data_IF_752011437836
#
_entry.id   IF_752011437836
#
_cell.length_a   1.000
_cell.length_b   1.000
_cell.length_c   1.000
_cell.angle_alpha   90.00
_cell.angle_beta   90.00
_cell.angle_gamma   90.00
#
_symmetry.space_group_name_H-M   'P 1'
#
loop_
_entity.id
_entity.type
_entity.pdbx_description
1 polymer ?
#
# COMPACT_ATOMS: atom_id res chain seq x y z
N UNK A 1 6.58 3.53 5.85
CA UNK A 1 5.69 3.83 7.17
C UNK A 1 4.83 2.65 7.06
N UNK A 2 3.71 2.67 6.22
CA UNK A 2 2.72 1.64 6.19
C UNK A 2 2.99 0.22 6.15
N UNK A 3 4.41 0.16 5.43
CA UNK A 3 4.59 -1.67 5.49
C UNK A 3 5.42 -2.11 7.28
N UNK A 4 5.83 -1.05 7.69
CA UNK A 4 5.94 -1.37 9.05
C UNK A 4 4.93 -1.98 9.66
N UNK A 5 4.08 -1.16 9.61
CA UNK A 5 2.48 -1.63 10.22
C UNK A 5 2.11 -2.72 9.49
N UNK A 6 2.36 -3.55 8.43
CA UNK A 6 1.71 -4.59 7.85
C UNK A 6 2.87 -5.49 8.56
N UNK A 7 4.10 -5.28 8.09
CA UNK A 7 5.23 -6.18 9.11
C UNK A 7 4.84 -6.62 10.30
N UNK A 8 4.43 -5.34 11.72
CA UNK A 8 4.16 -5.78 12.99
C UNK A 8 3.21 -6.40 13.18
N UNK A 9 1.92 -5.89 12.37
CA UNK A 9 0.81 -6.86 12.34
C UNK A 9 1.10 -8.34 12.25
N UNK A 10 1.82 -8.63 11.37
CA UNK A 10 1.92 -10.22 10.94
C UNK A 10 3.12 -10.68 11.72
N UNK A 11 3.74 -9.91 12.23
CA UNK A 11 4.94 -10.65 13.57
C UNK A 11 4.06 -10.82 15.48
N UNK A 12 3.73 -9.69 15.29
CA UNK A 12 3.07 -9.88 16.47
C UNK A 12 1.43 -10.16 16.70
N UNK A 13 0.69 -10.74 15.77
CA UNK A 13 -0.39 -10.95 15.85
C UNK A 13 -0.69 -12.49 16.60
N UNK A 14 0.00 -13.33 16.42
CA UNK A 14 -0.01 -14.83 17.11
C UNK A 14 0.28 -14.51 18.54
N UNK A 15 1.70 -13.55 18.60
CA UNK A 15 1.48 -13.61 19.65
C UNK A 15 0.66 -12.75 20.81
N UNK A 16 0.00 -11.59 20.38
CA UNK A 16 -1.27 -10.86 20.74
C UNK A 16 -2.33 -12.24 21.11
N UNK A 17 -2.44 -12.84 20.34
CA UNK A 17 -3.67 -14.09 20.55
C UNK A 17 -3.00 -14.44 21.86
N UNK A 18 -1.60 -15.23 21.75
CA UNK A 18 -1.50 -15.66 23.17
C UNK A 18 -1.55 -15.02 24.30
N UNK A 19 -1.27 -13.18 24.89
CA UNK A 19 -1.50 -12.91 25.24
C UNK A 19 -2.65 -12.95 25.72
N UNK A 20 -3.82 -12.84 24.89
CA UNK A 20 -5.44 -13.01 25.29
C UNK A 20 -5.99 -14.09 25.59
N UNK A 21 -5.01 -15.52 25.42
CA UNK A 21 -5.11 -16.94 26.25
C UNK A 21 -5.76 -17.30 25.57
N UNK A 22 -5.91 -17.18 24.01
CA UNK A 22 -6.17 -17.96 22.47
C UNK A 22 -5.16 -19.20 22.69
N UNK A 23 -5.84 -20.05 21.50
CA UNK A 23 -4.25 -21.04 21.22
C UNK A 23 -3.82 -20.63 20.16
N UNK A 24 -2.72 -21.10 20.43
CA UNK A 24 -1.40 -21.02 19.22
C UNK A 24 -2.36 -21.55 17.74
N UNK A 25 -3.25 -22.47 17.51
CA UNK A 25 -4.10 -22.67 16.24
C UNK A 25 -4.70 -21.28 15.99
N UNK A 26 -5.31 -20.50 17.19
CA UNK A 26 -5.58 -19.33 16.60
C UNK A 26 -4.94 -18.28 16.02
N UNK A 27 -3.98 -17.96 17.33
CA UNK A 27 -2.45 -17.02 16.29
C UNK A 27 -2.33 -17.40 14.56
N UNK A 28 -2.34 -18.66 14.71
CA UNK A 28 -2.44 -19.49 12.91
C UNK A 28 -2.94 -18.75 12.26
N UNK A 29 -4.39 -18.98 12.32
CA UNK A 29 -5.90 -18.71 11.72
C UNK A 29 -5.58 -17.10 11.68
N UNK A 30 -5.32 -16.39 12.50
CA UNK A 30 -5.91 -14.72 12.29
C UNK A 30 -4.88 -14.36 11.43
N UNK A 31 -3.69 -14.60 11.61
CA UNK A 31 -2.47 -14.33 10.84
C UNK A 31 -2.09 -14.77 9.43
N UNK A 32 -3.40 -16.33 9.19
CA UNK A 32 -3.44 -16.04 7.56
C UNK A 32 -4.56 -16.14 7.12
N UNK A 33 -5.50 -16.08 7.93
CA UNK A 33 -6.50 -14.34 7.73
C UNK A 33 -6.09 -13.36 7.33
N UNK A 34 -5.23 -12.88 7.66
CA UNK A 34 -4.79 -11.41 7.54
C UNK A 34 -3.65 -11.03 6.04
N UNK A 35 -3.02 -12.46 6.30
CA UNK A 35 -2.15 -12.27 4.95
C UNK A 35 -3.09 -12.87 3.51
N UNK A 36 -3.78 -13.69 3.31
CA UNK A 36 -4.72 -13.77 2.83
C UNK A 36 -6.25 -13.01 2.27
N UNK A 37 -6.06 -12.01 3.08
CA UNK A 37 -6.80 -10.70 2.94
C UNK A 37 -6.20 -10.10 2.38
N UNK A 38 -5.24 -9.60 2.21
CA UNK A 38 -4.03 -8.78 1.76
C UNK A 38 -3.47 -9.37 0.57
N UNK A 39 -3.75 -10.62 0.28
CA UNK A 39 -3.48 -10.95 -0.96
C UNK A 39 -4.84 -10.80 -1.94
N UNK A 40 -6.19 -10.68 -1.61
CA UNK A 40 -7.37 -10.31 -2.26
C UNK A 40 -7.48 -9.10 -2.52
N UNK A 41 -6.96 -8.37 -1.29
CA UNK A 41 -6.71 -6.72 -1.49
C UNK A 41 -6.01 -6.18 -2.24
N UNK A 42 -4.53 -6.59 -2.98
CA UNK A 42 -3.66 -6.69 -3.79
C UNK A 42 -4.05 -6.55 -5.30
N UNK A 43 -5.02 -7.84 -5.23
CA UNK A 43 -5.70 -8.37 -6.88
C UNK A 43 -6.85 -7.23 -7.20
N UNK A 44 -7.56 -6.66 -6.10
CA UNK A 44 -8.95 -6.25 -6.06
C UNK A 44 -8.50 -4.69 -6.16
N UNK A 45 -7.51 -4.04 -5.19
CA UNK A 45 -6.83 -2.97 -5.32
C UNK A 45 -6.29 -2.54 -6.39
N UNK A 46 -5.18 -3.35 -7.12
CA UNK A 46 -4.67 -3.09 -8.79
C UNK A 46 -6.10 -3.04 -9.73
N UNK A 47 -6.53 -3.48 -9.57
CA UNK A 47 -7.79 -3.48 -10.96
C UNK A 47 -8.62 -2.66 -10.87
N UNK A 48 -9.01 -2.05 -9.39
CA UNK A 48 -10.17 -1.03 -8.73
C UNK A 48 -9.25 0.64 -8.95
N UNK A 49 -7.36 0.33 -8.43
CA UNK A 49 -6.95 1.37 -8.91
C UNK A 49 -6.73 1.62 -10.82
N UNK A 50 -6.54 0.80 -11.44
CA UNK A 50 -6.72 1.10 -13.04
C UNK A 50 -7.92 1.68 -13.30
N UNK A 51 -9.27 2.14 -12.37
CA UNK A 51 -10.71 2.30 -12.96
C UNK A 51 -10.77 4.00 -12.14
N UNK A 52 -10.15 3.75 -10.83
CA UNK A 52 -10.07 4.85 -10.05
C UNK A 52 -9.33 6.36 -10.06
N UNK A 53 -8.22 5.91 -10.36
CA UNK A 53 -7.09 6.61 -10.47
C UNK A 53 -5.87 5.72 -9.08
N UNK A 54 -4.48 5.73 -9.19
CA UNK A 54 -3.81 4.93 -8.62
C UNK A 54 -3.64 5.85 -7.43
N UNK A 55 -3.13 7.09 -7.43
CA UNK A 55 -2.65 8.05 -6.30
C UNK A 55 -4.55 7.99 -5.33
N UNK A 56 -5.30 7.75 -5.51
CA UNK A 56 -6.79 7.84 -4.81
C UNK A 56 -7.00 6.43 -4.21
N UNK A 57 -6.35 5.37 -4.98
CA UNK A 57 -6.40 4.04 -4.24
C UNK A 57 -5.39 3.83 -3.22
N UNK A 58 -4.12 4.63 -3.22
CA UNK A 58 -3.08 4.23 -2.59
C UNK A 58 -3.49 5.21 -0.87
N UNK A 59 -3.84 6.92 -1.33
CA UNK A 59 -4.05 6.99 0.17
C UNK A 59 -5.70 6.73 0.67
N UNK A 60 -6.69 6.25 -0.24
CA UNK A 60 -7.60 6.04 0.54
C UNK A 60 -7.55 4.77 1.71
N UNK A 61 -6.20 3.42 0.81
CA UNK A 61 -6.44 2.19 1.54
C UNK A 61 -5.79 2.65 2.50
N UNK A 62 -4.46 3.26 2.37
CA UNK A 62 -3.65 3.62 3.52
C UNK A 62 -4.63 4.30 5.03
N UNK A 63 -4.97 4.98 4.24
CA UNK A 63 -5.41 6.10 5.51
C UNK A 63 -6.97 5.14 6.44
N UNK A 64 -7.36 4.05 5.49
CA UNK A 64 -8.61 3.00 6.09
C UNK A 64 -7.99 2.01 6.50
N UNK A 65 -6.98 1.79 6.68
CA UNK A 65 -5.91 0.97 7.47
C UNK A 65 -5.93 1.18 9.04
N UNK A 66 -6.20 2.58 9.15
CA UNK A 66 -5.80 2.94 10.52
C UNK A 66 -6.95 2.67 11.05
N UNK A 67 -8.19 3.23 11.21
CA UNK A 67 -9.96 2.65 11.72
C UNK A 67 -10.08 0.74 11.78
N UNK A 68 -9.34 0.45 10.67
CA UNK A 68 -9.78 -1.49 10.75
C UNK A 68 -8.59 -2.00 11.68
N UNK A 69 -7.59 -1.61 11.65
CA UNK A 69 -6.75 -2.07 12.21
C UNK A 69 -6.49 -2.01 14.06
N UNK A 70 -7.27 -0.13 14.33
CA UNK A 70 -7.46 0.26 15.84
C UNK A 70 -8.95 -0.71 16.43
N UNK A 71 -9.58 -1.03 15.28
CA UNK A 71 -10.80 -1.87 15.27
C UNK A 71 -10.68 -3.03 15.84
N UNK A 72 -9.89 -3.81 14.78
CA UNK A 72 -9.45 -5.23 15.29
C UNK A 72 -9.28 -5.53 17.34
N UNK A 73 -7.88 -4.38 17.63
CA UNK A 73 -7.21 -4.72 19.04
C UNK A 73 -8.96 -4.22 19.77
N UNK A 74 -9.43 -3.30 19.42
CA UNK A 74 -10.32 -2.88 20.26
C UNK A 74 -12.09 -3.64 20.65
N UNK A 75 -12.42 -4.81 19.36
CA UNK A 75 -13.33 -5.40 19.26
C UNK A 75 -12.99 -6.95 19.50
N UNK A 76 -14.05 -7.82 19.75
CA UNK A 76 -14.09 -9.01 20.15
C UNK A 76 -14.78 -10.21 19.74
N UNK A 77 -14.83 -11.23 19.26
CA UNK A 77 -15.47 -12.32 18.81
C UNK A 77 -15.87 -12.12 17.14
N UNK A 78 -16.96 -11.95 16.63
CA UNK A 78 -16.52 -12.17 14.84
C UNK A 78 -16.28 -10.74 14.09
N UNK A 79 -16.63 -9.76 15.38
CA UNK A 79 -16.34 -8.19 14.89
C UNK A 79 -15.01 -8.20 14.72
N UNK A 80 -13.85 -8.62 15.54
CA UNK A 80 -12.34 -8.44 15.58
C UNK A 80 -11.86 -9.43 14.28
N UNK A 81 -12.41 -10.52 13.46
CA UNK A 81 -12.39 -11.06 12.58
C UNK A 81 -11.97 -10.22 11.79
N UNK A 82 -13.43 -9.18 11.31
CA UNK A 82 -13.79 -8.87 10.15
C UNK A 82 -13.26 -7.67 10.04
N UNK A 83 -12.86 -6.91 10.70
CA UNK A 83 -11.72 -5.54 10.94
C UNK A 83 -10.02 -5.94 10.48
N UNK A 84 -10.32 -7.44 11.43
CA UNK A 84 -8.45 -7.81 10.70
C UNK A 84 -8.52 -8.12 9.56
N UNK A 85 -9.80 -8.96 8.79
CA UNK A 85 -9.76 -8.60 7.36
C UNK A 85 -9.71 -8.19 6.56
N UNK A 86 -10.48 -6.73 6.78
CA UNK A 86 -10.77 -5.70 5.94
C UNK A 86 -9.08 -4.74 6.37
N UNK A 87 -8.59 -5.03 7.88
CA UNK A 87 -7.14 -4.43 7.67
C UNK A 87 -6.16 -4.98 6.96
N UNK A 88 -5.98 -6.00 7.03
CA UNK A 88 -5.38 -6.96 5.84
C UNK A 88 -4.80 -6.56 4.43
N UNK A 89 -6.96 -6.42 3.95
CA UNK A 89 -7.12 -5.80 2.80
C UNK A 89 -6.72 -4.82 2.41
N UNK A 90 -6.86 -3.90 2.76
CA UNK A 90 -5.94 -2.65 2.83
C UNK A 90 -5.13 -2.52 3.12
N UNK A 91 -4.47 -2.78 3.97
CA UNK A 91 -2.64 -2.41 3.80
C UNK A 91 -2.27 -3.00 2.47
N UNK A 92 -2.36 -4.64 1.64
CA UNK A 92 -2.03 -5.29 0.78
C UNK A 92 -2.10 -4.35 -0.62
N UNK A 93 -3.50 -4.07 -0.47
CA UNK A 93 -3.97 -3.39 -1.26
C UNK A 93 -3.05 -2.02 -2.12
N UNK A 94 -2.83 -1.38 -1.29
CA UNK A 94 -1.88 -0.39 -1.49
C UNK A 94 -0.51 -0.62 -2.17
N UNK A 95 -0.02 -1.90 -1.71
CA UNK A 95 1.09 -2.25 -2.18
C UNK A 95 1.58 -2.84 -3.56
N UNK A 96 0.54 -3.26 -4.10
CA UNK A 96 0.45 -3.86 -5.67
C UNK A 96 0.14 -2.53 -6.51
N UNK A 97 -0.81 -1.36 -5.74
CA UNK A 97 -0.83 -0.03 -6.43
C UNK A 97 -0.26 0.77 -6.44
N UNK A 98 1.01 0.64 -5.50
CA UNK A 98 2.16 1.64 -5.24
C UNK A 98 3.36 1.17 -6.64
N UNK A 99 3.31 -0.68 -6.44
CA UNK A 99 4.14 -0.80 -7.47
C UNK A 99 3.86 -0.60 -8.75
N UNK A 100 2.76 -0.77 -8.90
CA UNK A 100 2.05 -0.64 -10.75
C UNK A 100 1.87 0.64 -10.74
N UNK A 101 2.01 1.77 -10.11
CA UNK A 101 2.36 3.40 -10.00
C UNK A 101 3.63 3.61 -10.63
N UNK A 102 4.70 2.97 -9.34
CA UNK A 102 6.13 3.20 -9.69
C UNK A 102 6.69 2.71 -11.46
N UNK A 103 6.08 1.70 -11.62
CA UNK A 103 6.14 1.13 -13.09
C UNK A 103 5.86 1.74 -14.03
N UNK A 104 4.90 2.67 -13.94
CA UNK A 104 3.86 3.63 -15.25
C UNK A 104 4.86 4.87 -14.85
N UNK A 105 5.63 5.65 -13.92
CA UNK A 105 6.21 6.36 -13.94
C UNK A 105 8.03 6.39 -14.29
N UNK A 106 8.22 4.80 -15.03
CA UNK A 106 9.69 4.37 -14.98
C UNK A 106 9.65 3.49 -15.59
N UNK A 107 8.89 3.39 -17.17
CA UNK A 107 8.26 2.24 -18.00
C UNK A 107 9.85 1.62 -18.79
N UNK A 108 10.99 3.00 -18.73
CA UNK A 108 12.28 2.38 -19.39
C UNK A 108 12.97 1.46 -18.62
N UNK A 109 12.66 1.16 -17.26
CA UNK A 109 13.33 0.45 -16.18
C UNK A 109 12.29 -0.30 -15.28
N UNK A 110 11.10 -1.08 -15.61
CA UNK A 110 10.44 -1.51 -15.06
C UNK A 110 10.88 -2.48 -13.69
N UNK A 111 12.03 -2.91 -13.72
CA UNK A 111 12.37 -3.89 -12.94
C UNK A 111 12.94 -3.58 -11.88
N UNK A 112 13.95 -1.84 -11.95
CA UNK A 112 14.38 -1.37 -10.88
C UNK A 112 13.23 -0.72 -10.28
N UNK A 113 12.33 -0.24 -11.03
CA UNK A 113 11.15 0.34 -10.54
C UNK A 113 10.18 0.18 -9.65
N UNK A 114 10.22 -1.93 -9.61
CA UNK A 114 9.57 -2.50 -9.04
C UNK A 114 10.28 -3.09 -7.67
N UNK A 115 11.93 -3.08 -8.02
CA UNK A 115 12.82 -4.01 -6.92
C UNK A 115 13.10 -2.65 -6.13
N UNK A 116 13.21 -1.49 -6.14
CA UNK A 116 13.92 -0.32 -5.78
C UNK A 116 12.87 0.26 -3.95
N UNK A 117 11.63 0.54 -4.27
CA UNK A 117 10.70 0.60 -3.50
C UNK A 117 10.46 -0.56 -2.58
N UNK A 118 10.57 -1.78 -3.33
CA UNK A 118 10.07 -2.80 -2.46
C UNK A 118 11.48 -3.26 -1.73
N UNK A 119 12.49 -3.10 -2.05
CA UNK A 119 13.71 -3.43 -1.15
C UNK A 119 13.95 -2.35 -0.24
N UNK A 120 14.11 -1.26 -0.47
CA UNK A 120 14.48 -0.03 0.03
C UNK A 120 13.10 -0.09 1.57
N UNK A 121 11.81 -0.19 1.18
CA UNK A 121 10.74 0.01 2.52
C UNK A 121 10.97 -1.30 2.83
N UNK A 122 10.82 -2.62 2.98
CA UNK A 122 11.23 -4.00 3.70
C UNK A 122 11.88 -3.94 4.36
N UNK A 123 13.44 -3.21 4.06
CA UNK A 123 14.36 -3.43 4.22
C UNK A 123 15.01 -2.24 5.76
N UNK A 124 14.02 -1.00 4.95
CA UNK A 124 14.09 -0.43 6.26
C UNK A 124 12.86 -0.99 7.61
N UNK A 125 11.79 -1.26 7.26
CA UNK A 125 10.35 -1.81 7.84
C UNK A 125 11.24 -3.08 8.82
N UNK A 126 11.99 -3.53 8.53
CA UNK A 126 12.67 -5.18 8.85
C UNK A 126 13.57 -4.50 9.97
N UNK A 127 14.48 -3.59 9.72
CA UNK A 127 15.14 -2.83 10.29
C UNK A 127 14.94 -2.08 11.83
N UNK A 128 13.45 -1.51 11.36
CA UNK A 128 12.87 -0.74 12.45
C UNK A 128 12.43 -1.37 13.12
N UNK A 129 12.11 -2.92 13.04
CA UNK A 129 11.24 -4.04 13.41
C UNK A 129 12.12 -4.50 14.81
N UNK A 130 13.07 -4.26 14.86
CA UNK A 130 13.97 -4.19 15.81
C UNK A 130 13.58 -3.45 17.49
N UNK A 131 13.28 -1.93 16.86
CA UNK A 131 13.06 -0.97 17.83
C UNK A 131 11.51 -1.49 18.16
N UNK A 132 10.69 -1.76 17.42
CA UNK A 132 9.57 -1.99 17.69
C UNK A 132 9.21 -3.16 18.50
N UNK A 133 10.02 -4.22 18.42
CA UNK A 133 10.29 -5.25 19.25
C UNK A 133 10.04 -5.24 20.73
N UNK A 134 11.60 -4.56 20.79
CA UNK A 134 12.15 -3.34 21.69
C UNK A 134 10.94 -2.78 22.95
N UNK A 135 10.09 -1.74 21.93
CA UNK A 135 8.57 -1.26 22.63
C UNK A 135 7.80 -2.17 23.08
N UNK A 136 7.48 -3.18 22.15
CA UNK A 136 6.47 -4.31 22.54
C UNK A 136 7.00 -4.98 24.32
N UNK A 137 8.22 -5.60 23.93
CA UNK A 137 9.08 -5.68 25.56
C UNK A 137 8.83 -4.73 26.60
N UNK A 138 8.86 -3.51 26.63
CA UNK A 138 8.70 -2.86 27.02
C UNK A 138 7.38 -2.00 27.33
N UNK A 139 6.44 -2.25 27.21
CA UNK A 139 4.73 -1.40 26.98
C UNK A 139 3.56 -2.34 26.44
N UNK A 140 3.87 -3.40 25.71
CA UNK A 140 3.12 -4.14 25.62
C UNK A 140 2.90 -4.51 24.07
N UNK A 141 2.16 -5.60 23.76
CA UNK A 141 2.65 -5.87 22.40
C UNK A 141 1.14 -5.29 21.51
N UNK A 142 0.05 -4.98 22.96
CA UNK A 142 -0.93 -4.54 22.58
C UNK A 142 -0.76 -2.99 22.04
N UNK A 143 -0.19 -2.08 22.83
CA UNK A 143 0.28 -0.65 23.03
C UNK A 143 0.83 -0.99 21.73
N UNK A 144 1.95 -1.48 21.45
CA UNK A 144 3.33 -1.39 20.51
C UNK A 144 2.12 -1.90 18.65
N UNK A 145 1.06 -2.28 18.54
CA UNK A 145 0.16 -2.41 17.43
C UNK A 145 -0.53 -1.28 17.69
N UNK A 146 -1.33 -0.60 18.93
CA UNK A 146 -2.27 0.62 18.41
C UNK A 146 -0.89 1.69 17.61
N UNK A 147 -0.03 1.84 18.19
CA UNK A 147 1.39 2.63 17.36
C UNK A 147 1.15 2.66 16.15
N UNK A 148 1.35 1.20 15.67
CA UNK A 148 1.72 0.45 14.06
C UNK A 148 0.58 0.84 13.84
N UNK A 149 -0.72 0.72 13.78
CA UNK A 149 -2.13 1.20 13.72
C UNK A 149 -2.25 2.64 13.28
N UNK A 150 -1.06 3.58 14.04
CA UNK A 150 -2.02 4.78 13.86
C UNK A 150 -0.67 5.39 12.48
N UNK A 151 0.60 5.11 12.38
CA UNK A 151 1.70 5.31 11.53
C UNK A 151 1.19 5.53 10.27
N UNK A 152 0.00 4.60 9.21
CA UNK A 152 -0.07 4.64 8.55
C UNK A 152 -1.33 5.95 7.93
N UNK A 153 -1.90 6.76 9.00
CA UNK A 153 -2.22 8.17 8.87
C UNK A 153 -0.99 9.10 8.07
N UNK A 154 0.45 8.92 8.67
CA UNK A 154 1.64 9.56 8.03
C UNK A 154 1.86 9.47 6.43
N UNK A 155 1.56 8.43 6.81
CA UNK A 155 1.54 7.61 5.14
C UNK A 155 0.68 8.31 4.13
N UNK A 156 -0.71 8.23 4.74
CA UNK A 156 -1.83 8.32 3.41
C UNK A 156 -1.43 10.21 3.69
N UNK A 157 -0.98 11.19 4.46
CA UNK A 157 -0.49 12.30 4.43
C UNK A 157 0.22 12.68 3.07
N UNK A 158 1.56 11.86 3.54
CA UNK A 158 2.22 12.03 2.52
C UNK A 158 1.85 11.81 1.01
N UNK A 159 1.08 10.46 0.75
CA UNK A 159 0.32 9.74 -0.27
C UNK A 159 -0.69 10.63 -0.82
N UNK A 160 -1.17 11.73 -0.39
CA UNK A 160 -1.72 13.49 -0.76
C UNK A 160 -0.73 14.03 -1.98
N UNK A 161 0.46 14.08 -1.59
CA UNK A 161 1.20 14.65 -2.34
C UNK A 161 1.37 14.01 -3.54
N UNK A 162 1.11 12.43 -3.93
CA UNK A 162 1.29 11.87 -5.02
C UNK A 162 0.43 12.61 -6.59
N UNK A 163 1.62 12.41 -7.43
CA UNK A 163 0.82 13.31 -8.97
C UNK A 163 -0.49 12.62 -8.97
N UNK A 164 -1.65 13.54 -9.66
CA UNK A 164 -2.93 12.70 -9.74
C UNK A 164 -2.86 12.00 -11.36
N UNK A 165 -2.70 11.03 -11.51
CA UNK A 165 -3.27 10.69 -12.62
C UNK A 165 -2.44 10.65 -13.96
N UNK A 166 -1.71 9.93 -14.38
CA UNK A 166 -0.64 10.10 -15.78
C UNK A 166 -1.68 9.96 -17.22
N UNK A 167 -2.77 9.70 -16.94
CA UNK A 167 -4.23 9.39 -18.28
C UNK A 167 -3.56 10.71 -19.17
N UNK A 168 -3.51 11.86 -18.62
CA UNK A 168 -3.00 13.03 -19.30
C UNK A 168 -1.50 13.46 -19.90
N UNK A 169 -0.86 12.60 -19.03
CA UNK A 169 0.27 12.58 -19.91
C UNK A 169 0.47 11.91 -21.62
N UNK A 170 0.09 10.90 -21.61
CA UNK A 170 -0.18 9.86 -22.85
C UNK A 170 -0.62 10.78 -23.57
N UNK A 171 -1.89 11.53 -23.52
CA UNK A 171 -3.00 12.36 -24.34
C UNK A 171 -2.18 13.22 -24.46
N UNK A 172 -1.52 14.13 -23.77
CA UNK A 172 -0.58 15.51 -23.63
C UNK A 172 0.75 15.01 -25.11
N UNK A 173 1.17 13.98 -24.57
CA UNK A 173 2.41 13.25 -25.26
C UNK A 173 1.92 13.04 -26.77
N UNK A 174 0.68 12.57 -26.90
CA UNK A 174 0.19 11.89 -28.31
C UNK A 174 -0.26 13.43 -29.39
N UNK A 175 -1.04 13.96 -28.60
CA UNK A 175 -1.46 15.30 -29.09
C UNK A 175 -0.50 16.02 -29.32
N UNK A 176 0.54 16.51 -28.65
CA UNK A 176 1.88 17.32 -29.22
C UNK A 176 2.58 16.77 -30.52
N UNK A 177 2.62 15.13 -30.62
CA UNK A 177 3.37 14.52 -31.58
C UNK A 177 2.32 14.36 -32.75
N UNK A 178 1.69 14.83 -32.67
CA UNK A 178 0.15 14.75 -33.78
C UNK A 178 0.49 16.56 -34.52
N UNK A 179 0.44 17.17 -33.37
CA UNK A 179 0.38 18.57 -34.19
C UNK A 179 1.89 19.17 -34.17
N UNK A 180 3.23 18.27 -33.90
CA UNK A 180 4.49 18.42 -34.40
C UNK A 180 4.27 17.78 -36.30
N UNK A 181 3.67 16.42 -36.27
CA UNK A 181 3.29 16.05 -37.42
C UNK A 181 3.19 16.86 -38.48
N UNK A 182 1.97 17.42 -38.21
CA UNK A 182 0.92 18.17 -38.67
C UNK A 182 1.78 19.68 -39.05
N UNK A 183 2.33 20.05 -38.46
CA UNK A 183 2.86 21.44 -38.90
C UNK A 183 4.11 21.73 -39.68
N UNK A 184 4.92 20.13 -39.62
CA UNK A 184 5.82 19.96 -40.75
C UNK A 184 5.37 19.51 -41.61
N UNK A 185 4.90 18.75 -41.91
CA UNK A 185 4.13 18.62 -42.98
C UNK A 185 3.11 19.81 -44.35
N UNK A 186 3.09 20.49 -43.32
CA UNK A 186 2.46 21.85 -43.71
C UNK A 186 3.42 22.67 -44.50
N UNK A 187 5.04 23.18 -43.27
CA UNK A 187 5.98 23.62 -44.07
C UNK A 187 6.51 23.30 -45.57
N UNK A 188 6.89 21.75 -45.28
CA UNK A 188 7.28 20.56 -46.47
C UNK A 188 6.56 21.31 -47.69
N UNK A 189 5.28 21.29 -47.89
CA UNK A 189 4.24 21.37 -48.58
C UNK A 189 4.82 22.89 -49.20
N UNK A 190 4.95 24.56 -48.49
CA UNK A 190 4.78 25.58 -48.52
C UNK A 190 5.86 25.56 -48.90
N UNK A 191 7.26 24.50 -48.70
CA UNK A 191 8.32 24.49 -49.52
C UNK A 191 8.80 24.34 -50.79
N UNK A 192 7.87 23.05 -51.58
CA UNK A 192 7.76 22.92 -53.13
C UNK A 192 7.04 23.95 -54.02
N UNK A 193 6.42 25.29 -53.24
CA UNK A 193 5.68 26.12 -54.33
C UNK A 193 6.54 27.51 -54.67
#
# INVERSE_FOLDING_TARGET
IRTMAGIGFTMFLPVLMAERGMSLITGGIVLTMFTAAGVIGGFIGGLVSDRLGRARVIWTTVLLTTPFLYGFLHTDGILMYTFLFIGGFMVLASNSVAIAMAQELFPENTGTASAFPMGFSWGIAGGMMILVGNMADRIGVESTLEFLAFLPILGALLALKLPKDHREIKVTASKNTIDQTGDDNTRIVEKIR
#
